data_IF_646631300739
#
_entry.id   IF_646631300739
#
_cell.length_a   1.000
_cell.length_b   1.000
_cell.length_c   1.000
_cell.angle_alpha   90.00
_cell.angle_beta   90.00
_cell.angle_gamma   90.00
#
_symmetry.space_group_name_H-M   'P 1'
#
loop_
_entity.id
_entity.type
_entity.pdbx_description
1 polymer ?
#
# COMPACT_ATOMS: atom_id res chain seq x y z
N UNK A 1 57.98 28.70 -19.83
CA UNK A 1 56.85 29.47 -18.70
C UNK A 1 55.48 28.98 -20.07
N UNK A 2 54.47 28.06 -19.37
CA UNK A 2 53.69 28.20 -20.06
C UNK A 2 52.39 27.14 -18.92
N UNK A 3 51.87 28.01 -18.15
CA UNK A 3 50.80 28.01 -16.84
C UNK A 3 49.12 27.13 -17.61
N UNK A 4 48.83 25.70 -17.73
CA UNK A 4 47.76 25.55 -18.24
C UNK A 4 46.66 25.00 -16.88
N UNK A 5 45.53 25.96 -16.22
CA UNK A 5 45.14 25.35 -15.51
C UNK A 5 44.27 23.87 -15.60
N UNK A 6 44.21 23.00 -14.51
CA UNK A 6 43.22 22.30 -14.28
C UNK A 6 42.44 22.58 -13.91
N UNK A 7 41.12 22.89 -14.63
CA UNK A 7 39.63 22.67 -14.16
C UNK A 7 39.23 21.74 -13.16
N UNK A 8 38.90 21.30 -12.35
CA UNK A 8 38.08 20.65 -11.34
C UNK A 8 36.40 20.91 -11.45
N UNK A 9 35.90 19.37 -12.35
CA UNK A 9 34.45 19.69 -12.49
C UNK A 9 33.62 19.22 -11.17
N UNK A 10 33.33 19.97 -10.37
CA UNK A 10 32.63 19.90 -9.00
C UNK A 10 30.98 19.33 -9.52
N UNK A 11 30.27 18.38 -9.12
CA UNK A 11 29.32 18.02 -9.07
C UNK A 11 28.22 18.87 -9.28
N UNK A 12 27.39 19.15 -10.01
CA UNK A 12 26.35 19.29 -9.36
C UNK A 12 24.91 18.75 -9.39
N UNK A 13 24.73 18.47 -7.89
CA UNK A 13 22.94 18.24 -7.81
C UNK A 13 22.33 18.68 -8.34
N UNK A 14 21.54 17.90 -8.96
CA UNK A 14 20.06 18.01 -10.18
C UNK A 14 19.16 18.00 -8.52
N UNK A 15 18.78 19.56 -8.33
CA UNK A 15 17.41 19.30 -7.40
C UNK A 15 16.45 19.14 -8.68
N UNK A 16 15.65 18.22 -8.20
CA UNK A 16 14.35 18.21 -8.88
C UNK A 16 13.21 18.95 -8.01
N UNK A 17 12.09 19.71 -8.71
CA UNK A 17 11.27 20.35 -8.20
C UNK A 17 10.23 19.72 -7.90
N UNK A 18 9.37 20.06 -6.81
CA UNK A 18 8.44 19.62 -6.55
C UNK A 18 6.76 19.87 -7.66
N UNK A 19 6.60 19.62 -7.88
CA UNK A 19 5.54 19.30 -8.50
C UNK A 19 4.65 17.86 -8.97
N UNK A 20 4.35 16.99 -8.36
CA UNK A 20 3.44 16.41 -9.09
C UNK A 20 2.66 15.22 -7.45
N UNK A 21 2.16 15.45 -6.82
CA UNK A 21 1.54 14.84 -5.66
C UNK A 21 0.63 13.71 -6.57
N UNK A 22 1.20 12.56 -6.44
CA UNK A 22 0.78 11.35 -7.10
C UNK A 22 -0.05 10.49 -5.48
N UNK A 23 -1.16 10.38 -5.54
CA UNK A 23 -2.12 10.25 -4.51
C UNK A 23 -2.80 8.99 -4.76
N UNK A 24 -1.32 7.84 -4.23
CA UNK A 24 -1.27 6.82 -4.33
C UNK A 24 -0.22 5.30 -3.47
N UNK A 25 -0.10 6.17 -2.03
CA UNK A 25 0.72 5.44 -1.32
C UNK A 25 -0.82 4.73 -0.55
N UNK A 26 -0.92 3.41 -0.68
CA UNK A 26 -2.04 2.42 0.30
C UNK A 26 -2.15 2.79 1.40
N UNK A 27 -0.78 3.46 2.28
CA UNK A 27 -1.24 4.03 3.67
C UNK A 27 -2.18 5.36 3.97
N UNK A 28 -2.19 5.85 2.50
CA UNK A 28 -3.49 6.95 2.41
C UNK A 28 -4.57 7.03 2.94
N UNK A 29 -4.71 5.68 2.04
CA UNK A 29 -6.51 5.02 2.08
C UNK A 29 -6.30 3.89 3.30
N UNK A 30 -5.49 4.02 4.41
CA UNK A 30 -5.71 3.06 5.32
C UNK A 30 -6.25 3.97 6.45
N UNK A 31 -6.03 5.44 5.64
CA UNK A 31 -6.41 6.38 7.32
C UNK A 31 -7.52 7.39 7.28
N UNK A 32 -8.08 7.12 6.16
CA UNK A 32 -9.96 7.75 6.43
C UNK A 32 -10.51 7.27 6.75
N UNK A 33 -10.21 7.51 8.16
CA UNK A 33 -10.83 6.95 9.44
C UNK A 33 -11.85 8.09 9.90
N UNK A 34 -12.36 8.88 8.95
CA UNK A 34 -13.66 9.48 8.92
C UNK A 34 -14.96 9.23 8.31
N UNK A 35 -15.89 8.72 9.69
CA UNK A 35 -17.33 8.72 9.90
C UNK A 35 -18.09 8.14 8.49
N UNK A 36 -18.97 7.35 8.84
CA UNK A 36 -19.46 7.09 7.77
C UNK A 36 -20.59 7.91 7.30
N UNK A 37 -20.33 8.15 5.47
CA UNK A 37 -21.43 9.07 5.26
C UNK A 37 -22.55 8.85 5.47
N UNK A 38 -23.23 9.86 6.67
CA UNK A 38 -24.49 9.94 6.35
C UNK A 38 -24.75 11.19 5.26
N UNK A 39 -25.09 10.47 4.17
CA UNK A 39 -25.98 11.31 3.10
C UNK A 39 -27.07 10.63 2.58
N UNK A 40 -27.70 11.00 3.46
CA UNK A 40 -29.35 10.42 2.87
C UNK A 40 -29.48 11.58 1.75
N UNK A 41 -29.68 10.75 0.53
CA UNK A 41 -30.14 11.27 -0.64
C UNK A 41 -31.20 10.44 -1.31
N UNK A 42 -31.98 10.04 -0.89
CA UNK A 42 -33.13 9.23 -1.40
C UNK A 42 -33.72 10.18 -1.84
N UNK A 43 -34.14 10.62 -2.59
CA UNK A 43 -35.30 10.97 -3.66
C UNK A 43 -36.34 10.10 -3.28
N UNK A 44 -37.33 10.45 -2.60
CA UNK A 44 -38.63 9.55 -2.10
C UNK A 44 -39.16 8.98 -3.39
N UNK A 45 -38.97 8.00 -3.83
CA UNK A 45 -39.69 7.01 -4.90
C UNK A 45 -40.98 7.05 -4.68
N UNK A 46 -41.93 7.69 -5.41
CA UNK A 46 -43.20 7.88 -5.80
C UNK A 46 -44.15 6.97 -5.27
N UNK A 47 -43.96 6.11 -4.89
CA UNK A 47 -44.67 4.35 -4.81
C UNK A 47 -44.95 4.36 -3.40
N UNK A 48 -45.61 5.91 -2.33
CA UNK A 48 -45.68 5.33 -0.93
C UNK A 48 -47.43 5.60 -0.80
N UNK A 49 -47.76 5.75 -2.39
CA UNK A 49 -49.54 5.94 -1.65
C UNK A 49 -50.48 4.62 -3.04
N UNK A 50 -49.60 3.89 -3.46
CA UNK A 50 -50.67 3.16 -4.51
C UNK A 50 -51.63 2.20 -3.20
N UNK A 51 -50.93 1.63 -1.95
CA UNK A 51 -51.80 1.16 -1.53
C UNK A 51 -53.24 2.05 -0.79
N UNK A 52 -52.55 3.47 -0.50
CA UNK A 52 -53.82 4.03 0.21
C UNK A 52 -54.72 4.56 -1.04
N UNK A 53 -54.31 4.78 -2.47
CA UNK A 53 -55.12 4.94 -3.93
C UNK A 53 -55.75 4.18 -3.85
N UNK A 54 -55.51 2.64 -3.80
CA UNK A 54 -56.15 1.31 -4.34
C UNK A 54 -57.29 1.06 -3.11
N UNK A 55 -57.22 1.72 -1.69
CA UNK A 55 -57.70 1.46 -0.55
C UNK A 55 -58.96 2.85 -0.62
N UNK A 56 -58.91 3.54 -1.51
CA UNK A 56 -59.70 4.54 -1.56
C UNK A 56 -60.54 4.84 -2.45
N UNK A 57 -59.62 3.95 -3.46
CA UNK A 57 -61.07 3.64 -4.69
C UNK A 57 -61.83 2.33 -4.47
N UNK A 58 -61.46 1.78 -3.43
CA UNK A 58 -62.62 0.55 -3.04
C UNK A 58 -63.56 1.00 -1.85
N UNK A 59 -62.89 2.02 -1.24
CA UNK A 59 -63.75 2.11 -0.05
C UNK A 59 -65.20 2.89 -0.57
N UNK A 60 -64.78 3.80 -1.37
CA UNK A 60 -65.68 4.86 -2.12
C UNK A 60 -66.56 3.64 -2.93
N UNK A 61 -66.55 2.77 -3.32
CA UNK A 61 -67.81 2.24 -4.49
C UNK A 61 -68.54 1.48 -3.06
N UNK A 62 -68.33 0.97 -1.74
CA UNK A 62 -69.12 -0.09 -0.95
C UNK A 62 -69.89 1.53 -0.24
N UNK A 63 -69.48 2.94 0.04
CA UNK A 63 -70.20 3.31 0.38
C UNK A 63 -71.25 4.25 -0.05
N UNK A 64 -71.60 3.90 -1.47
CA UNK A 64 -72.42 4.68 -2.60
C UNK A 64 -73.56 3.78 -2.85
N UNK A 65 -73.46 2.70 -2.60
CA UNK A 65 -74.87 2.00 -2.83
C UNK A 65 -75.52 1.51 -1.85
N UNK A 66 -76.52 2.70 -1.11
CA UNK A 66 -78.23 2.07 -0.21
C UNK A 66 -78.78 1.30 -0.92
N UNK A 67 -78.58 0.08 -0.64
CA UNK A 67 -79.80 -0.52 -1.01
C UNK A 67 -81.20 -0.32 -0.16
N UNK A 68 -82.14 0.22 -0.71
CA UNK A 68 -83.48 0.43 -0.11
C UNK A 68 -84.20 -0.67 -0.71
N UNK A 69 -84.13 -1.72 0.49
CA UNK A 69 -85.16 -3.02 0.45
C UNK A 69 -86.18 -2.83 0.47
N UNK A 70 -86.93 -2.68 -1.06
CA UNK A 70 -88.14 -2.71 -1.09
C UNK A 70 -88.34 -4.29 -1.55
N UNK A 71 -88.80 -5.05 -0.72
CA UNK A 71 -89.75 -6.86 -0.91
C UNK A 71 -90.71 -6.47 -2.23
N UNK A 72 -90.27 -7.12 -3.30
CA UNK A 72 -90.98 -7.23 -4.09
C UNK A 72 -90.94 -8.99 -4.57
N UNK A 73 -92.14 -9.55 -4.99
CA UNK A 73 -92.00 -10.61 -5.19
C UNK A 73 -91.31 -11.34 -6.43
N UNK A 74 -90.79 -12.48 -6.04
CA UNK A 74 -90.26 -13.29 -7.18
C UNK A 74 -90.73 -13.78 -8.36
N UNK A 75 -90.32 -12.61 -9.21
CA UNK A 75 -90.65 -13.05 -10.52
C UNK A 75 -89.69 -13.98 -11.78
N UNK A 76 -90.36 -15.38 -11.94
CA UNK A 76 -89.58 -16.08 -12.40
C UNK A 76 -89.64 -15.84 -14.39
N UNK A 77 -89.00 -14.58 -14.66
CA UNK A 77 -88.71 -13.96 -15.63
C UNK A 77 -87.59 -14.54 -16.02
N UNK A 78 -87.35 -14.94 -17.60
CA UNK A 78 -86.26 -15.31 -18.43
C UNK A 78 -85.76 -13.88 -18.71
N UNK A 79 -85.46 -12.64 -17.93
CA UNK A 79 -85.17 -11.75 -18.98
C UNK A 79 -83.43 -12.24 -19.00
N UNK A 80 -83.03 -11.88 -20.27
CA UNK A 80 -81.59 -11.90 -20.52
C UNK A 80 -81.18 -11.13 -20.00
N UNK A 81 -81.41 -9.80 -19.66
CA UNK A 81 -80.61 -8.88 -18.84
C UNK A 81 -79.83 -9.12 -17.55
N UNK A 82 -81.25 -9.76 -16.86
CA UNK A 82 -80.66 -10.33 -15.29
C UNK A 82 -79.84 -11.17 -15.14
N UNK A 83 -79.88 -12.68 -16.58
CA UNK A 83 -78.22 -13.12 -16.33
C UNK A 83 -77.49 -12.82 -16.82
N UNK A 84 -77.26 -11.69 -17.89
CA UNK A 84 -76.18 -11.18 -18.23
C UNK A 84 -75.82 -10.48 -16.92
N UNK A 85 -76.48 -9.36 -16.01
CA UNK A 85 -76.28 -8.82 -15.18
C UNK A 85 -75.55 -9.87 -13.89
N UNK A 86 -76.01 -10.97 -13.74
CA UNK A 86 -75.39 -12.33 -12.80
C UNK A 86 -74.45 -12.95 -13.28
N UNK A 87 -74.25 -12.98 -14.43
CA UNK A 87 -72.87 -13.60 -15.06
C UNK A 87 -71.73 -13.11 -15.01
N UNK A 88 -72.29 -11.48 -15.58
CA UNK A 88 -70.93 -10.32 -15.00
C UNK A 88 -70.57 -10.04 -13.73
N UNK A 89 -71.48 -10.49 -12.71
CA UNK A 89 -71.16 -9.98 -11.45
C UNK A 89 -70.21 -11.84 -10.05
N UNK A 90 -70.78 -12.89 -11.37
CA UNK A 90 -70.09 -14.02 -11.13
C UNK A 90 -69.09 -13.90 -11.37
N UNK A 91 -68.72 -13.24 -12.82
CA UNK A 91 -67.37 -13.37 -13.16
C UNK A 91 -66.25 -12.20 -11.94
N UNK A 92 -66.85 -11.53 -11.90
CA UNK A 92 -66.20 -10.19 -11.73
C UNK A 92 -66.04 -10.56 -10.40
N UNK A 93 -66.77 -11.85 -9.07
CA UNK A 93 -66.22 -12.02 -7.86
C UNK A 93 -64.88 -13.00 -8.62
N UNK A 94 -65.54 -14.15 -9.26
CA UNK A 94 -64.29 -15.12 -9.62
C UNK A 94 -62.71 -14.44 -9.86
N UNK A 95 -62.76 -13.12 -10.71
CA UNK A 95 -61.83 -12.50 -10.99
C UNK A 95 -61.13 -12.13 -9.30
N UNK A 96 -61.91 -11.20 -9.42
CA UNK A 96 -61.15 -10.73 -7.31
C UNK A 96 -60.76 -11.50 -6.93
N UNK A 97 -61.08 -12.52 -6.36
CA UNK A 97 -60.85 -14.04 -5.69
C UNK A 97 -59.73 -14.73 -6.22
N UNK A 98 -59.39 -14.72 -7.68
CA UNK A 98 -58.60 -15.21 -8.03
C UNK A 98 -57.36 -14.52 -7.75
N UNK A 99 -57.63 -12.91 -8.16
CA UNK A 99 -56.88 -12.08 -8.22
C UNK A 99 -56.27 -11.82 -6.63
N UNK A 100 -57.00 -11.97 -5.70
CA UNK A 100 -56.81 -12.11 -3.93
C UNK A 100 -55.90 -12.89 -4.00
N UNK A 101 -55.95 -14.19 -4.05
CA UNK A 101 -55.34 -15.64 -4.03
C UNK A 101 -54.04 -15.84 -4.41
N UNK A 102 -53.46 -14.92 -5.58
CA UNK A 102 -52.75 -14.54 -6.17
C UNK A 102 -51.63 -13.97 -5.09
N UNK A 103 -52.34 -12.29 -4.92
CA UNK A 103 -51.31 -11.26 -3.95
C UNK A 103 -51.14 -12.33 -2.51
N UNK A 104 -52.07 -13.24 -2.29
CA UNK A 104 -51.55 -13.76 -1.28
C UNK A 104 -50.73 -15.07 -1.20
N UNK A 105 -50.64 -15.34 -2.06
CA UNK A 105 -49.57 -16.35 -2.54
C UNK A 105 -48.52 -15.37 -3.22
N UNK A 106 -48.08 -14.90 -3.72
CA UNK A 106 -47.29 -13.52 -4.04
C UNK A 106 -46.46 -13.17 -3.01
N UNK A 107 -47.11 -12.60 -1.52
CA UNK A 107 -46.95 -12.02 -0.55
C UNK A 107 -45.93 -13.32 0.30
N UNK A 108 -46.81 -14.50 0.55
CA UNK A 108 -46.16 -15.62 1.16
C UNK A 108 -45.11 -15.77 0.80
N UNK A 109 -44.57 -15.62 -0.78
CA UNK A 109 -43.72 -16.40 -1.44
C UNK A 109 -42.52 -14.85 -1.09
N UNK A 110 -42.96 -14.34 -1.30
CA UNK A 110 -41.76 -12.65 -1.38
C UNK A 110 -41.30 -12.81 0.40
N UNK A 111 -42.23 -12.84 1.50
CA UNK A 111 -42.00 -13.12 3.08
C UNK A 111 -40.96 -14.50 3.14
N UNK A 112 -41.57 -15.93 2.08
CA UNK A 112 -40.49 -16.68 2.76
C UNK A 112 -38.84 -16.37 1.79
N UNK A 113 -38.86 -16.07 1.19
CA UNK A 113 -37.77 -15.20 0.73
C UNK A 113 -36.65 -14.19 0.93
N UNK A 114 -37.77 -13.48 2.03
CA UNK A 114 -37.04 -12.44 2.99
C UNK A 114 -36.72 -12.79 3.91
N UNK A 115 -37.21 -13.83 4.22
CA UNK A 115 -36.48 -14.95 5.80
C UNK A 115 -35.52 -15.39 5.43
N UNK A 116 -35.60 -16.11 4.01
CA UNK A 116 -34.44 -17.34 3.97
C UNK A 116 -32.93 -16.08 3.68
N UNK A 117 -33.24 -14.96 3.33
CA UNK A 117 -31.90 -14.10 2.95
C UNK A 117 -31.45 -13.47 4.41
N UNK A 118 -32.45 -13.32 5.31
CA UNK A 118 -31.95 -12.94 6.48
C UNK A 118 -31.23 -14.20 7.24
N UNK A 119 -32.01 -15.30 7.54
CA UNK A 119 -31.14 -16.47 7.66
C UNK A 119 -29.73 -16.53 7.17
N UNK A 120 -29.74 -16.60 5.73
CA UNK A 120 -28.37 -16.86 5.12
C UNK A 120 -27.62 -15.81 5.24
N UNK A 121 -27.90 -14.54 5.35
CA UNK A 121 -27.05 -13.51 5.89
C UNK A 121 -26.45 -13.17 7.35
N UNK A 122 -26.89 -13.66 8.27
CA UNK A 122 -26.73 -14.40 9.39
C UNK A 122 -25.95 -15.08 10.00
N UNK A 123 -25.97 -16.68 9.21
CA UNK A 123 -25.03 -17.60 9.15
C UNK A 123 -23.60 -17.27 7.99
N UNK A 124 -23.92 -16.51 7.37
CA UNK A 124 -22.58 -15.72 6.50
C UNK A 124 -21.80 -14.93 7.45
N UNK A 125 -22.53 -14.05 8.45
CA UNK A 125 -21.89 -12.70 9.41
C UNK A 125 -21.30 -13.82 10.47
N UNK A 126 -21.85 -15.38 10.68
CA UNK A 126 -21.34 -15.94 12.09
C UNK A 126 -20.19 -16.36 11.45
N UNK A 127 -20.25 -16.99 10.41
CA UNK A 127 -18.60 -17.22 9.52
C UNK A 127 -17.75 -16.77 9.85
N UNK A 128 -18.38 -15.48 8.88
CA UNK A 128 -16.72 -14.09 8.96
C UNK A 128 -16.36 -14.23 10.79
N UNK A 129 -17.43 -13.64 11.19
CA UNK A 129 -17.23 -13.93 12.76
C UNK A 129 -15.90 -14.32 13.53
N UNK A 130 -16.73 -16.11 13.19
CA UNK A 130 -15.66 -17.02 13.39
C UNK A 130 -14.05 -16.78 13.09
N UNK A 131 -14.38 -16.70 11.31
CA UNK A 131 -12.89 -16.73 10.71
C UNK A 131 -12.10 -15.27 11.20
N UNK A 132 -12.20 -14.16 11.17
CA UNK A 132 -11.96 -13.24 12.29
C UNK A 132 -11.57 -13.53 13.60
N UNK A 133 -12.07 -14.39 14.36
CA UNK A 133 -11.80 -14.66 15.75
C UNK A 133 -10.78 -15.86 15.42
N UNK A 134 -10.56 -16.78 14.70
CA UNK A 134 -9.45 -17.61 14.31
C UNK A 134 -8.27 -16.70 13.97
N UNK A 135 -8.42 -15.74 12.92
CA UNK A 135 -7.15 -15.26 12.38
C UNK A 135 -6.26 -14.32 13.51
N UNK A 136 -7.43 -13.18 14.11
CA UNK A 136 -6.88 -11.88 14.76
C UNK A 136 -6.80 -12.54 16.02
N UNK A 137 -7.04 -13.50 17.16
CA UNK A 137 -6.93 -13.85 17.70
C UNK A 137 -5.24 -14.53 18.11
N UNK A 138 -4.56 -15.54 17.40
CA UNK A 138 -3.57 -15.89 17.16
C UNK A 138 -2.56 -14.84 16.49
N UNK A 139 -3.11 -14.18 15.92
CA UNK A 139 -2.12 -13.11 15.38
C UNK A 139 -2.01 -11.83 16.38
N UNK A 140 -2.88 -11.37 16.90
CA UNK A 140 -2.79 -10.46 18.38
C UNK A 140 -1.67 -10.82 19.03
N UNK A 141 -2.25 -12.05 20.04
CA UNK A 141 -1.68 -13.01 20.89
C UNK A 141 -0.44 -13.46 20.72
N UNK A 142 -0.11 -13.64 19.76
CA UNK A 142 1.61 -14.20 18.83
C UNK A 142 1.81 -12.40 19.13
N UNK A 143 1.40 -11.38 18.69
CA UNK A 143 2.58 -10.08 18.44
C UNK A 143 2.32 -9.76 19.93
N UNK A 144 1.39 -10.07 21.26
CA UNK A 144 1.49 -9.10 22.27
C UNK A 144 1.47 -10.02 23.42
N UNK A 145 2.08 -11.55 23.79
CA UNK A 145 1.87 -12.51 24.66
C UNK A 145 3.39 -13.20 24.93
N UNK A 146 4.42 -12.65 23.96
CA UNK A 146 5.48 -13.13 24.39
C UNK A 146 6.42 -12.12 25.12
N UNK A 147 6.49 -12.07 26.29
CA UNK A 147 7.93 -11.71 27.16
C UNK A 147 9.22 -11.78 26.62
N UNK A 148 9.12 -12.75 25.46
CA UNK A 148 10.39 -13.03 24.62
C UNK A 148 10.39 -11.87 23.43
N UNK A 149 9.69 -11.41 22.63
CA UNK A 149 9.54 -11.00 21.47
C UNK A 149 10.20 -9.79 21.14
N UNK A 150 10.81 -9.16 19.98
CA UNK A 150 11.67 -9.10 19.74
C UNK A 150 12.19 -7.31 19.64
N UNK A 151 11.31 -7.19 20.33
CA UNK A 151 11.35 -5.47 20.87
C UNK A 151 12.78 -5.54 21.84
N UNK A 152 13.11 -6.41 22.57
CA UNK A 152 14.13 -6.70 23.56
C UNK A 152 15.32 -6.78 23.04
N UNK A 153 15.00 -7.93 21.73
CA UNK A 153 16.48 -8.38 20.75
C UNK A 153 16.57 -7.35 20.05
N UNK A 154 15.57 -6.32 19.22
CA UNK A 154 15.67 -5.17 18.55
C UNK A 154 16.71 -3.94 19.16
N UNK A 155 16.25 -3.69 20.66
CA UNK A 155 16.74 -2.49 21.26
C UNK A 155 18.33 -3.12 21.46
N UNK A 156 18.68 -4.96 21.71
CA UNK A 156 20.08 -5.16 22.17
C UNK A 156 20.61 -4.99 20.72
N UNK A 157 19.98 -5.26 19.50
CA UNK A 157 20.74 -5.11 18.30
C UNK A 157 21.06 -3.73 17.83
N UNK A 158 19.86 -2.82 18.49
CA UNK A 158 20.68 -1.17 18.21
C UNK A 158 21.47 -0.79 19.29
N UNK A 159 21.60 -1.09 20.24
CA UNK A 159 22.67 -1.12 21.30
C UNK A 159 23.84 -1.57 20.78
N UNK A 160 23.90 -2.70 19.97
CA UNK A 160 25.22 -3.21 19.76
C UNK A 160 25.67 -2.43 18.54
N UNK A 161 24.81 -2.22 17.59
CA UNK A 161 25.16 -1.41 16.23
C UNK A 161 25.36 0.18 16.44
N UNK A 162 25.09 1.03 17.66
CA UNK A 162 25.17 1.83 18.21
C UNK A 162 26.90 1.87 18.68
N UNK A 163 27.31 0.69 19.40
CA UNK A 163 28.28 -0.06 19.73
C UNK A 163 29.75 0.05 18.93
N UNK A 164 29.43 -0.36 17.71
CA UNK A 164 29.95 -0.62 16.87
C UNK A 164 30.07 0.49 15.81
N UNK A 165 29.13 1.31 15.50
CA UNK A 165 29.39 2.54 14.94
C UNK A 165 30.58 3.39 15.88
N UNK A 166 30.02 3.51 17.27
CA UNK A 166 31.19 4.37 18.10
C UNK A 166 33.15 3.40 17.94
N UNK A 167 32.59 2.35 17.73
CA UNK A 167 34.33 1.70 17.61
C UNK A 167 34.81 2.25 16.40
N UNK A 168 33.88 1.82 15.37
CA UNK A 168 34.22 2.61 13.99
C UNK A 168 34.71 3.81 13.62
N UNK A 169 34.00 4.76 14.73
CA UNK A 169 34.32 6.61 14.54
C UNK A 169 35.73 6.53 15.39
N UNK A 170 36.19 6.00 16.83
CA UNK A 170 37.50 5.89 17.30
C UNK A 170 38.56 5.14 15.90
N UNK A 171 38.04 4.27 15.43
CA UNK A 171 38.73 3.60 14.52
C UNK A 171 39.39 4.77 13.15
N UNK A 172 38.77 4.95 12.80
CA UNK A 172 38.51 5.92 11.43
C UNK A 172 39.59 7.53 12.42
N UNK A 173 39.56 7.93 13.56
CA UNK A 173 39.96 9.25 14.38
C UNK A 173 41.68 8.82 14.54
N UNK A 174 41.86 7.39 15.15
CA UNK A 174 43.26 6.73 15.07
C UNK A 174 44.39 6.70 13.56
N UNK A 175 43.27 6.12 13.03
CA UNK A 175 43.96 5.96 11.22
C UNK A 175 44.20 7.62 10.87
N UNK A 176 43.12 8.84 11.23
CA UNK A 176 43.46 10.08 10.81
C UNK A 176 44.69 10.64 11.10
N UNK A 177 45.00 10.35 12.95
CA UNK A 177 45.93 10.80 13.87
C UNK A 177 47.00 9.92 12.87
N UNK A 178 47.53 8.82 12.78
CA UNK A 178 48.34 7.99 12.21
C UNK A 178 48.63 8.47 10.50
N UNK A 179 48.24 9.00 9.81
CA UNK A 179 47.85 9.89 8.45
C UNK A 179 48.35 10.97 8.95
N UNK A 180 48.16 11.75 9.96
CA UNK A 180 48.70 13.00 9.59
C UNK A 180 50.14 13.28 10.66
N UNK A 181 50.61 12.14 11.08
CA UNK A 181 51.78 11.86 11.52
C UNK A 181 52.78 11.23 10.78
N UNK A 182 52.54 10.51 9.80
CA UNK A 182 53.01 10.12 8.01
C UNK A 182 53.32 11.25 7.28
N UNK A 183 52.07 12.30 6.94
CA UNK A 183 52.68 13.52 6.98
C UNK A 183 53.55 14.50 6.84
N UNK A 184 53.42 14.80 8.37
CA UNK A 184 54.61 15.48 9.20
C UNK A 184 55.87 14.41 8.68
N UNK A 185 56.34 13.34 9.21
CA UNK A 185 57.29 12.48 8.50
C UNK A 185 57.90 12.51 7.41
N UNK A 186 56.94 12.52 6.36
CA UNK A 186 57.15 12.67 5.40
C UNK A 186 57.96 14.16 4.94
N UNK A 187 56.87 15.19 4.82
CA UNK A 187 57.13 16.83 4.98
C UNK A 187 58.73 16.95 5.67
N UNK A 188 58.98 16.16 6.71
CA UNK A 188 60.62 16.49 6.97
C UNK A 188 61.72 15.23 6.81
N UNK A 189 61.16 14.29 5.93
CA UNK A 189 62.02 13.66 5.22
C UNK A 189 62.16 14.56 4.03
N UNK A 190 61.56 14.95 3.21
CA UNK A 190 61.33 15.99 1.97
C UNK A 190 61.99 17.11 2.76
N UNK A 191 61.84 17.95 3.69
CA UNK A 191 62.47 19.00 4.01
C UNK A 191 64.17 18.65 4.18
N UNK A 192 64.95 17.39 4.80
CA UNK A 192 66.20 16.83 5.00
C UNK A 192 66.60 17.01 3.34
N UNK A 193 66.09 16.13 2.85
CA UNK A 193 66.52 15.63 1.76
C UNK A 193 66.83 17.04 0.56
N UNK A 194 66.15 18.12 0.74
CA UNK A 194 66.01 19.41 0.09
C UNK A 194 67.28 20.10 0.49
N UNK A 195 67.21 19.93 1.95
CA UNK A 195 68.80 20.67 2.68
C UNK A 195 69.87 19.77 2.22
N UNK A 196 69.79 18.54 2.07
CA UNK A 196 70.86 17.70 1.92
C UNK A 196 71.46 17.82 0.27
N UNK A 197 70.47 18.20 -0.40
CA UNK A 197 71.05 18.79 -1.74
C UNK A 197 71.32 20.19 -2.16
N UNK A 198 70.85 21.03 -1.11
CA UNK A 198 71.28 22.33 -0.93
C UNK A 198 72.60 22.44 -0.35
N UNK A 199 73.07 21.91 0.53
CA UNK A 199 74.04 21.67 1.25
C UNK A 199 75.47 20.57 0.60
N UNK A 200 74.97 19.86 -0.46
CA UNK A 200 76.21 18.98 -1.23
C UNK A 200 76.45 20.07 -2.32
N UNK A 201 76.58 21.16 -2.42
CA UNK A 201 76.88 22.07 -3.95
C UNK A 201 76.04 21.27 -4.97
N UNK A 202 75.67 20.61 -4.41
CA UNK A 202 74.76 20.11 -6.37
C UNK A 202 73.58 21.31 -6.85
N UNK A 203 74.92 22.50 -7.02
CA UNK A 203 74.46 23.59 -7.99
C UNK A 203 74.92 22.85 -8.93
N UNK A 204 73.19 22.28 -9.81
CA UNK A 204 73.18 21.94 -11.05
C UNK A 204 74.22 21.39 -11.90
N UNK A 205 75.25 20.59 -11.31
CA UNK A 205 76.40 20.24 -12.01
C UNK A 205 75.60 18.35 -12.28
N UNK A 206 74.91 18.63 -13.61
CA UNK A 206 74.62 17.26 -14.57
C UNK A 206 73.94 16.34 -14.14
N UNK A 207 73.56 15.88 -12.97
CA UNK A 207 72.99 14.37 -12.43
C UNK A 207 72.47 14.06 -14.24
N UNK A 208 72.84 13.15 -14.50
CA UNK A 208 72.94 12.34 -15.47
C UNK A 208 71.51 12.24 -16.44
N UNK A 209 70.77 12.94 -17.04
CA UNK A 209 69.36 12.76 -17.70
C UNK A 209 68.77 11.54 -17.04
N UNK A 210 69.35 10.51 -17.96
CA UNK A 210 69.27 9.05 -18.34
C UNK A 210 68.73 8.54 -16.91
N UNK A 211 69.41 8.88 -15.75
CA UNK A 211 69.56 8.29 -14.41
C UNK A 211 68.15 8.88 -13.78
N UNK A 212 67.56 9.66 -14.00
CA UNK A 212 66.42 10.67 -13.62
C UNK A 212 65.02 10.05 -14.55
N UNK A 213 65.26 9.80 -15.84
CA UNK A 213 64.61 9.47 -16.86
C UNK A 213 64.25 8.14 -16.66
N UNK A 214 65.08 7.14 -16.11
CA UNK A 214 64.45 6.24 -15.56
C UNK A 214 64.31 5.79 -14.35
N UNK A 215 64.62 6.60 -13.20
CA UNK A 215 64.11 6.66 -12.08
C UNK A 215 62.61 6.63 -12.12
N UNK A 216 61.92 8.36 -12.94
CA UNK A 216 60.70 8.16 -13.63
C UNK A 216 59.79 7.48 -13.96
N UNK A 217 60.51 6.66 -14.82
CA UNK A 217 60.18 5.47 -15.60
C UNK A 217 59.41 4.54 -14.40
N UNK A 218 59.92 3.95 -13.61
CA UNK A 218 60.35 2.96 -12.32
C UNK A 218 58.99 3.42 -11.76
N UNK A 219 58.98 5.32 -11.11
CA UNK A 219 58.25 5.44 -10.13
C UNK A 219 56.40 5.25 -11.36
N UNK A 220 56.90 5.61 -12.22
CA UNK A 220 55.21 5.60 -13.26
C UNK A 220 54.95 4.36 -13.63
N UNK A 221 56.16 3.15 -13.88
CA UNK A 221 55.87 1.72 -13.32
C UNK A 221 55.04 1.52 -12.40
N UNK A 222 55.41 1.72 -11.34
CA UNK A 222 55.02 1.34 -9.61
C UNK A 222 53.54 2.16 -9.71
N UNK A 223 53.24 3.41 -9.77
CA UNK A 223 51.71 3.83 -9.93
C UNK A 223 51.10 3.11 -10.85
N UNK A 224 51.35 2.88 -11.77
CA UNK A 224 50.36 2.25 -12.53
C UNK A 224 50.24 1.03 -12.81
N UNK A 225 50.91 0.11 -11.94
CA UNK A 225 50.80 -1.28 -11.24
C UNK A 225 49.62 -1.35 -10.06
N UNK A 226 50.25 -0.56 -9.02
CA UNK A 226 49.09 -0.33 -7.67
C UNK A 226 47.72 0.10 -8.77
N UNK A 227 47.75 1.12 -9.55
CA UNK A 227 46.25 1.86 -9.87
C UNK A 227 45.48 0.72 -10.68
N UNK A 228 46.31 -0.41 -11.62
CA UNK A 228 45.51 -1.94 -12.23
C UNK A 228 45.30 -2.88 -10.59
N UNK A 229 45.94 -2.73 -9.71
CA UNK A 229 45.54 -3.72 -8.47
C UNK A 229 44.32 -3.19 -8.26
N UNK A 230 44.45 -1.92 -7.28
CA UNK A 230 42.60 -1.04 -7.39
C UNK A 230 41.80 -1.40 -8.04
N UNK A 231 41.74 -1.14 -9.27
CA UNK A 231 40.80 -1.55 -10.27
C UNK A 231 40.61 -3.12 -10.24
N UNK A 232 41.61 -4.00 -10.02
CA UNK A 232 40.79 -5.33 -10.18
C UNK A 232 40.28 -5.56 -8.76
N UNK A 233 40.61 -4.80 -7.20
CA UNK A 233 40.29 -5.35 -5.99
C UNK A 233 38.61 -4.39 -5.74
N UNK A 234 38.27 -3.41 -7.04
CA UNK A 234 37.25 -2.91 -6.94
C UNK A 234 36.01 -3.56 -7.91
N UNK A 235 36.70 -4.07 -8.72
CA UNK A 235 35.57 -4.83 -9.62
C UNK A 235 35.25 -6.03 -9.30
N UNK A 236 36.29 -7.15 -8.17
CA UNK A 236 35.61 -7.99 -7.19
C UNK A 236 34.70 -7.58 -6.12
N UNK A 237 35.25 -6.53 -5.92
CA UNK A 237 34.21 -6.08 -4.78
C UNK A 237 32.69 -5.34 -5.41
N UNK A 238 32.12 -5.12 -6.07
CA UNK A 238 31.22 -5.03 -7.08
C UNK A 238 30.63 -6.03 -7.10
N UNK A 239 31.61 -7.41 -8.37
CA UNK A 239 30.55 -8.63 -8.41
C UNK A 239 30.32 -9.41 -6.72
N UNK A 240 30.69 -9.14 -5.56
CA UNK A 240 30.43 -9.68 -4.62
C UNK A 240 29.02 -9.17 -3.99
N UNK A 241 29.55 -7.91 -3.65
CA UNK A 241 28.05 -7.00 -3.15
C UNK A 241 26.58 -7.73 -4.49
N UNK A 242 27.60 -7.41 -5.55
CA UNK A 242 25.87 -8.13 -6.62
C UNK A 242 25.89 -9.30 -6.17
N UNK A 243 26.84 -10.15 -6.21
CA UNK A 243 26.40 -11.67 -5.86
C UNK A 243 25.66 -11.85 -4.30
N UNK A 244 25.92 -10.85 -3.11
CA UNK A 244 25.25 -11.02 -1.76
C UNK A 244 23.74 -10.62 -1.98
N UNK A 245 23.58 -9.26 -2.83
CA UNK A 245 22.56 -8.73 -3.37
C UNK A 245 21.49 -9.61 -4.22
N UNK A 246 21.95 -10.32 -4.63
CA UNK A 246 21.17 -11.76 -5.43
C UNK A 246 20.75 -12.75 -4.57
N UNK A 247 21.31 -13.52 -3.41
CA UNK A 247 21.22 -14.03 -2.68
C UNK A 247 20.30 -14.11 -1.81
N UNK A 248 20.74 -12.24 -1.25
CA UNK A 248 19.24 -11.59 -0.35
C UNK A 248 17.95 -11.99 -0.99
N UNK A 249 18.20 -11.38 -2.15
CA UNK A 249 16.50 -11.73 -3.15
C UNK A 249 16.30 -13.08 -2.87
N UNK A 250 16.86 -13.76 -3.62
CA UNK A 250 16.57 -15.59 -3.12
C UNK A 250 15.89 -15.98 -2.55
N UNK A 251 16.67 -15.21 -1.08
CA UNK A 251 16.23 -16.25 0.20
C UNK A 251 14.87 -15.34 0.78
N UNK A 252 14.53 -14.04 0.38
CA UNK A 252 13.20 -13.55 0.59
C UNK A 252 12.01 -14.10 0.04
N UNK A 253 12.50 -15.14 -1.15
CA UNK A 253 11.53 -15.57 -2.03
C UNK A 253 11.77 -17.00 -1.72
N UNK A 254 12.27 -17.47 -1.26
CA UNK A 254 12.32 -19.20 -0.45
C UNK A 254 11.38 -19.38 0.63
N UNK A 255 11.26 -18.49 1.31
CA UNK A 255 10.18 -18.93 2.30
C UNK A 255 8.51 -18.96 2.21
N UNK A 256 8.00 -20.37 1.17
CA UNK A 256 7.07 -20.84 0.84
C UNK A 256 6.57 -22.35 1.34
#
# INVERSE_FOLDING_TARGET
MASAPYHFLTSTSSVCPEDEACPSSLRARLRDDQTPATSSSAKPVPYQDIYQQVHACLENQFLSQKPEIKVAPVPESHDLATQLRESYARMGISLHSSAIEHLVQAHSEVQSKTTGFAEESSRTMARCKHLYANIAYPLSATLCSSDNHPQARIADHLQTLKKDIAKAKEKILRLGDEWDACCETEADAWKTLNEGLDNQGWGAEKVDKEVVDAFKAEVEAIVDEKCQLLSAVEKEFKSEIHAETLQMMQNLFVDE
#
